data_IF_255439339622
#
_entry.id   IF_255439339622
#
_cell.length_a   1.000
_cell.length_b   1.000
_cell.length_c   1.000
_cell.angle_alpha   90.00
_cell.angle_beta   90.00
_cell.angle_gamma   90.00
#
_symmetry.space_group_name_H-M   'P 1'
#
loop_
_entity.id
_entity.type
_entity.pdbx_description
1 polymer ?
#
# COMPACT_ATOMS: atom_id res chain seq x y z
N UNK A 1 -7.26 -27.76 10.59
CA UNK A 1 -8.55 -26.59 10.81
C UNK A 1 -9.39 -27.36 9.61
N UNK A 2 -10.27 -28.58 10.39
CA UNK A 2 -11.55 -28.88 9.98
C UNK A 2 -12.23 -27.28 9.30
N UNK A 3 -12.57 -27.37 8.04
CA UNK A 3 -13.44 -26.43 7.27
C UNK A 3 -15.30 -26.80 7.60
N UNK A 4 -15.83 -26.89 8.75
CA UNK A 4 -16.71 -27.20 8.85
C UNK A 4 -17.65 -26.69 8.21
N UNK A 5 -19.18 -27.37 7.35
CA UNK A 5 -19.97 -26.42 6.87
C UNK A 5 -19.42 -25.43 5.89
N UNK A 6 -19.85 -25.78 4.92
CA UNK A 6 -19.45 -24.96 3.65
C UNK A 6 -19.69 -23.45 3.75
N UNK A 7 -18.99 -22.65 3.98
CA UNK A 7 -18.42 -20.88 4.08
C UNK A 7 -18.83 -20.88 2.83
N UNK A 8 -19.09 -21.25 1.39
CA UNK A 8 -19.55 -21.04 0.22
C UNK A 8 -21.06 -20.69 0.76
N UNK A 9 -21.59 -21.75 1.15
CA UNK A 9 -22.88 -21.52 1.03
C UNK A 9 -23.60 -19.72 2.02
N UNK A 10 -22.66 -19.68 3.10
CA UNK A 10 -23.03 -18.51 3.50
C UNK A 10 -22.16 -17.04 3.13
N UNK A 11 -21.53 -17.81 2.38
CA UNK A 11 -21.13 -16.17 1.44
C UNK A 11 -21.98 -16.03 0.06
N UNK A 12 -22.33 -17.34 -0.53
CA UNK A 12 -23.69 -17.15 -1.20
C UNK A 12 -24.74 -16.66 -0.82
N UNK A 13 -25.07 -16.88 0.35
CA UNK A 13 -26.43 -16.32 1.16
C UNK A 13 -25.90 -14.77 1.23
N UNK A 14 -24.35 -14.48 1.65
CA UNK A 14 -24.53 -13.11 1.99
C UNK A 14 -24.90 -12.56 0.15
N UNK A 15 -23.47 -12.92 -0.28
CA UNK A 15 -23.64 -12.13 -2.01
C UNK A 15 -25.05 -12.34 -2.32
N UNK A 16 -25.72 -13.01 -2.22
CA UNK A 16 -27.14 -12.74 -3.41
C UNK A 16 -28.44 -11.90 -2.60
N UNK A 17 -27.93 -11.45 -0.95
CA UNK A 17 -28.98 -10.22 -0.61
C UNK A 17 -28.27 -9.22 -0.79
N UNK A 18 -26.99 -9.03 -0.93
CA UNK A 18 -26.49 -7.73 -1.07
C UNK A 18 -26.62 -6.96 -2.62
N UNK A 19 -26.95 -8.30 -3.40
CA UNK A 19 -27.70 -7.86 -4.68
C UNK A 19 -28.66 -7.23 -5.20
N UNK A 20 -29.37 -7.67 -4.35
CA UNK A 20 -31.06 -6.68 -4.29
C UNK A 20 -30.96 -5.43 -3.35
N UNK A 21 -31.68 -4.47 -4.41
CA UNK A 21 -31.60 -3.37 -4.53
C UNK A 21 -32.22 -2.70 -3.35
N UNK A 22 -31.86 -3.21 -1.76
CA UNK A 22 -32.63 -2.45 -0.69
C UNK A 22 -31.11 -1.08 0.23
N UNK A 23 -31.68 -0.65 1.07
CA UNK A 23 -30.98 0.61 1.47
C UNK A 23 -29.50 -0.03 1.95
N UNK A 24 -28.25 0.43 1.75
CA UNK A 24 -27.20 0.09 2.54
C UNK A 24 -27.05 -0.11 4.16
N UNK A 25 -27.60 0.32 4.96
CA UNK A 25 -28.15 0.21 6.29
C UNK A 25 -28.72 -1.24 6.83
N UNK A 26 -29.77 -1.27 5.43
CA UNK A 26 -30.50 -2.65 6.27
C UNK A 26 -30.16 -3.47 5.70
N UNK A 27 -28.94 -4.06 4.89
CA UNK A 27 -28.38 -5.12 4.33
C UNK A 27 -27.25 -5.55 5.55
N UNK A 28 -26.34 -4.48 5.92
CA UNK A 28 -25.23 -4.62 7.40
C UNK A 28 -26.22 -5.10 8.23
N UNK A 29 -27.25 -4.75 8.73
CA UNK A 29 -28.01 -5.50 9.89
C UNK A 29 -28.80 -6.79 10.08
N UNK A 30 -29.11 -6.78 8.95
CA UNK A 30 -29.21 -8.32 8.01
C UNK A 30 -28.09 -9.36 8.35
N UNK A 31 -26.58 -8.91 8.45
CA UNK A 31 -25.61 -9.47 7.97
C UNK A 31 -25.27 -9.77 9.68
N UNK A 32 -25.36 -8.36 10.30
CA UNK A 32 -25.31 -8.44 11.62
C UNK A 32 -26.31 -9.61 12.50
N UNK A 33 -26.97 -9.43 12.27
CA UNK A 33 -28.38 -10.52 12.96
C UNK A 33 -27.64 -11.95 12.64
N UNK A 34 -27.75 -12.40 11.17
CA UNK A 34 -27.16 -13.80 10.59
C UNK A 34 -25.40 -13.79 11.51
N UNK A 35 -24.87 -12.97 11.36
CA UNK A 35 -23.23 -13.46 12.07
C UNK A 35 -23.25 -13.35 13.38
N UNK A 36 -24.25 -12.63 14.41
CA UNK A 36 -24.97 -13.55 15.55
C UNK A 36 -25.37 -14.71 15.60
N UNK A 37 -26.39 -15.38 15.02
CA UNK A 37 -27.00 -16.20 14.85
C UNK A 37 -26.06 -17.49 14.64
N UNK A 38 -24.98 -17.01 14.00
CA UNK A 38 -23.41 -18.02 13.65
C UNK A 38 -23.08 -18.40 15.22
N UNK A 39 -22.04 -17.01 15.34
CA UNK A 39 -21.41 -16.84 16.87
C UNK A 39 -22.06 -17.72 17.67
N UNK A 40 -23.83 -17.83 17.91
CA UNK A 40 -24.15 -18.12 18.85
C UNK A 40 -24.53 -20.10 18.66
N UNK A 41 -23.90 -20.67 17.38
CA UNK A 41 -24.17 -21.96 17.38
C UNK A 41 -22.83 -22.67 18.00
N UNK A 42 -23.40 -23.69 19.01
CA UNK A 42 -22.35 -24.45 20.10
C UNK A 42 -21.21 -25.05 19.32
N UNK A 43 -20.82 -24.39 18.09
CA UNK A 43 -19.45 -25.43 18.03
C UNK A 43 -18.59 -24.23 18.99
N UNK A 44 -17.35 -25.36 19.39
CA UNK A 44 -16.25 -24.85 20.23
C UNK A 44 -15.16 -24.24 19.61
N UNK A 45 -15.25 -23.92 18.41
CA UNK A 45 -14.21 -22.80 18.16
C UNK A 45 -14.69 -21.17 17.60
N UNK A 46 -13.95 -20.57 18.27
CA UNK A 46 -13.90 -18.78 17.86
C UNK A 46 -14.23 -18.78 16.34
N UNK A 47 -14.84 -17.92 15.17
CA UNK A 47 -14.63 -17.90 14.28
C UNK A 47 -13.71 -16.53 14.14
N UNK A 48 -13.07 -16.91 12.86
CA UNK A 48 -11.74 -15.14 12.23
C UNK A 48 -12.93 -14.58 11.50
N UNK A 49 -12.93 -13.48 11.25
CA UNK A 49 -13.20 -12.29 10.26
C UNK A 49 -12.27 -11.89 9.69
N UNK A 50 -12.10 -11.69 8.80
CA UNK A 50 -10.86 -11.18 7.97
C UNK A 50 -11.34 -9.97 7.25
N UNK A 51 -10.77 -8.73 7.67
CA UNK A 51 -10.83 -7.54 6.71
C UNK A 51 -9.89 -6.75 6.01
N UNK A 52 -10.23 -7.07 4.61
CA UNK A 52 -8.94 -6.23 4.24
C UNK A 52 -9.36 -4.63 3.51
N UNK A 53 -8.84 -3.98 3.23
CA UNK A 53 -9.14 -2.59 3.33
C UNK A 53 -9.94 -1.39 3.67
N UNK A 54 -9.64 -1.75 5.10
CA UNK A 54 -10.37 -1.48 6.61
C UNK A 54 -11.04 0.38 6.20
N UNK A 55 -10.09 1.43 5.37
CA UNK A 55 -10.28 2.56 4.93
C UNK A 55 -11.92 2.52 4.51
N UNK A 56 -11.93 1.66 3.25
CA UNK A 56 -13.18 1.52 2.63
C UNK A 56 -14.22 1.01 3.20
N UNK A 57 -14.16 0.45 4.55
CA UNK A 57 -15.76 0.41 5.81
C UNK A 57 -15.60 1.15 6.78
N UNK A 58 -14.24 1.97 7.15
CA UNK A 58 -14.52 3.25 8.19
C UNK A 58 -14.60 4.72 8.09
N UNK A 59 -15.89 4.31 7.41
CA UNK A 59 -16.62 5.89 7.41
C UNK A 59 -17.48 6.12 8.40
N UNK A 60 -17.90 7.03 8.95
CA UNK A 60 -18.58 7.07 10.22
C UNK A 60 -20.33 6.82 10.06
N UNK A 61 -20.74 6.56 9.09
CA UNK A 61 -22.01 6.15 8.81
C UNK A 61 -22.09 4.18 9.40
N UNK A 62 -21.29 3.87 9.26
CA UNK A 62 -20.83 2.53 9.85
C UNK A 62 -20.09 2.41 11.52
N UNK A 63 -20.03 3.20 12.78
CA UNK A 63 -19.92 3.37 13.33
C UNK A 63 -20.15 2.65 14.74
N UNK A 64 -21.53 2.00 14.30
CA UNK A 64 -22.57 1.20 14.78
C UNK A 64 -21.83 -0.70 15.07
N UNK A 65 -21.44 -0.61 14.11
CA UNK A 65 -20.98 -1.84 13.08
C UNK A 65 -19.52 -1.95 13.74
N UNK A 66 -18.82 -1.63 14.26
CA UNK A 66 -17.64 -1.27 15.20
C UNK A 66 -17.43 -1.49 16.63
N UNK A 67 -18.29 -0.71 16.82
CA UNK A 67 -19.00 -0.75 18.51
C UNK A 67 -19.43 -2.17 18.56
N UNK A 68 -19.93 -2.91 17.59
CA UNK A 68 -20.43 -4.46 17.65
C UNK A 68 -19.38 -5.40 17.84
N UNK A 69 -18.02 -5.32 16.64
CA UNK A 69 -17.61 -6.08 16.68
C UNK A 69 -16.65 -5.94 17.49
N UNK A 70 -16.09 -5.14 17.98
CA UNK A 70 -15.64 -4.82 19.80
C UNK A 70 -16.09 -5.44 20.54
N UNK A 71 -17.33 -5.39 21.11
CA UNK A 71 -18.06 -5.79 22.06
C UNK A 71 -17.68 -8.07 22.04
N UNK A 72 -18.36 -8.03 20.48
CA UNK A 72 -17.88 -9.65 19.91
C UNK A 72 -16.51 -9.89 20.34
N UNK A 73 -15.53 -9.08 20.33
CA UNK A 73 -14.35 -9.43 20.33
C UNK A 73 -13.38 -9.86 21.55
N UNK A 74 -14.21 -8.97 22.06
CA UNK A 74 -13.70 -8.04 23.84
C UNK A 74 -14.52 -9.22 24.79
N UNK A 75 -15.97 -10.19 24.16
CA UNK A 75 -16.13 -11.51 24.41
C UNK A 75 -15.61 -12.80 24.13
N UNK A 76 -14.75 -13.16 23.64
CA UNK A 76 -13.94 -13.76 22.89
C UNK A 76 -14.79 -14.83 21.95
N UNK A 77 -15.97 -14.02 21.56
CA UNK A 77 -16.87 -13.92 20.48
C UNK A 77 -16.12 -14.64 19.10
N UNK A 78 -15.37 -13.55 18.46
CA UNK A 78 -15.31 -13.48 17.45
C UNK A 78 -13.46 -13.03 17.57
N UNK A 79 -12.79 -13.00 16.54
CA UNK A 79 -11.48 -12.86 16.43
C UNK A 79 -11.57 -12.08 15.43
N UNK A 80 -11.00 -11.06 14.69
CA UNK A 80 -10.49 -10.13 13.98
C UNK A 80 -9.12 -9.87 14.12
N UNK A 81 -9.17 -10.12 12.01
CA UNK A 81 -7.66 -9.84 11.62
C UNK A 81 -8.14 -8.69 10.27
N UNK A 82 -7.14 -7.49 10.32
CA UNK A 82 -7.46 -6.83 9.21
C UNK A 82 -6.28 -6.24 8.63
N UNK A 83 -6.30 -5.74 7.54
CA UNK A 83 -5.55 -4.98 6.70
C UNK A 83 -5.62 -3.38 6.35
N UNK A 84 -4.74 -2.90 6.51
CA UNK A 84 -4.86 -1.06 6.28
C UNK A 84 -3.51 -0.39 6.01
N UNK A 85 -3.77 0.46 4.82
CA UNK A 85 -2.17 1.15 4.01
C UNK A 85 -2.10 2.06 5.44
N UNK A 86 -2.72 2.37 6.28
CA UNK A 86 -2.59 3.77 7.22
C UNK A 86 -2.55 3.08 8.78
N UNK A 87 -2.27 3.79 10.03
CA UNK A 87 -2.35 3.24 11.29
C UNK A 87 -3.89 3.51 10.91
N UNK A 88 -4.54 2.24 12.16
CA UNK A 88 -5.89 1.80 12.55
C UNK A 88 -6.28 3.34 12.73
N UNK A 89 -5.75 4.22 13.63
CA UNK A 89 -5.76 5.34 14.59
C UNK A 89 -5.94 6.70 14.07
N UNK A 90 -5.48 6.84 12.40
CA UNK A 90 -5.63 7.59 11.53
C UNK A 90 -7.09 7.35 10.98
N UNK A 91 -6.87 5.90 10.45
CA UNK A 91 -8.10 5.57 9.74
C UNK A 91 -9.79 5.79 10.51
N UNK A 92 -9.49 5.57 11.66
CA UNK A 92 -10.95 5.64 12.70
C UNK A 92 -11.11 6.91 13.07
N UNK A 93 -9.80 8.28 13.03
CA UNK A 93 -9.69 9.69 13.78
C UNK A 93 -9.68 8.95 15.29
N UNK A 94 -9.32 10.43 15.56
CA UNK A 94 -9.09 10.83 16.59
C UNK A 94 -10.54 11.20 17.83
N UNK A 95 -11.77 10.82 17.58
CA UNK A 95 -12.71 11.02 17.79
C UNK A 95 -12.90 10.60 19.39
N UNK A 96 -13.11 12.06 20.45
CA UNK A 96 -13.63 11.96 21.68
C UNK A 96 -14.88 11.55 21.76
N UNK A 97 -15.05 9.87 21.59
CA UNK A 97 -16.15 9.33 21.63
C UNK A 97 -16.39 8.90 22.71
N UNK A 98 -17.40 8.58 23.72
CA UNK A 98 -17.37 8.39 25.05
C UNK A 98 -17.12 6.47 24.98
N UNK A 99 -15.83 5.89 25.01
CA UNK A 99 -15.56 4.83 24.71
C UNK A 99 -14.07 4.73 24.59
N UNK A 100 -13.83 3.46 24.51
CA UNK A 100 -12.51 2.94 23.80
C UNK A 100 -13.02 2.97 22.22
N UNK A 101 -11.90 3.23 21.41
CA UNK A 101 -12.00 3.19 19.90
C UNK A 101 -11.88 1.77 19.78
N UNK A 102 -12.58 1.81 18.25
CA UNK A 102 -12.32 0.17 17.49
C UNK A 102 -10.67 -0.04 17.64
N UNK A 103 -10.00 0.84 17.18
CA UNK A 103 -8.40 0.37 16.98
C UNK A 103 -7.93 -0.24 18.15
N UNK A 104 -8.43 0.42 19.15
CA UNK A 104 -7.92 -0.21 20.22
C UNK A 104 -7.42 -1.69 20.62
N UNK A 105 -8.17 -2.45 20.43
CA UNK A 105 -8.58 -4.21 19.70
C UNK A 105 -7.74 -4.65 19.55
N UNK A 106 -6.95 -3.97 18.74
CA UNK A 106 -5.91 -4.73 17.76
C UNK A 106 -4.27 -4.98 17.73
N UNK A 107 -3.50 -5.66 17.99
CA UNK A 107 -2.19 -5.33 17.75
C UNK A 107 -1.73 -5.06 16.34
N UNK A 108 -1.45 -4.27 16.16
CA UNK A 108 -0.40 -4.05 14.72
C UNK A 108 0.40 -4.49 14.53
N UNK A 109 0.47 -5.61 13.12
CA UNK A 109 2.04 -6.25 12.98
C UNK A 109 2.36 -5.01 11.91
N UNK A 110 3.52 -3.94 11.54
CA UNK A 110 3.36 -3.49 10.39
C UNK A 110 4.57 -4.68 9.06
N UNK A 111 3.92 -4.53 8.16
CA UNK A 111 4.49 -4.84 7.37
C UNK A 111 5.54 -4.15 5.59
N UNK A 112 6.50 -4.29 6.10
CA UNK A 112 7.33 -3.54 5.21
C UNK A 112 8.00 -4.41 3.81
N UNK A 113 8.74 -3.44 3.21
CA UNK A 113 9.53 -4.11 1.86
C UNK A 113 9.88 -5.68 2.70
N UNK A 114 10.36 -6.22 1.71
CA UNK A 114 11.33 -7.07 1.78
C UNK A 114 12.81 -7.14 2.05
N UNK A 115 13.50 -7.76 2.71
CA UNK A 115 15.13 -7.68 2.89
C UNK A 115 15.74 -8.26 1.37
N UNK A 116 16.72 -7.80 1.11
CA UNK A 116 17.46 -8.67 -0.35
C UNK A 116 17.27 -10.05 0.34
N UNK A 117 17.78 -10.74 0.92
CA UNK A 117 17.67 -11.95 1.78
C UNK A 117 16.73 -12.98 1.38
N UNK A 118 15.77 -11.98 2.00
CA UNK A 118 13.58 -11.98 1.79
C UNK A 118 13.53 -12.41 0.63
N UNK A 119 13.87 -11.47 -0.79
CA UNK A 119 13.81 -11.13 -2.10
C UNK A 119 14.92 -12.43 -2.79
N UNK A 120 15.74 -12.66 -2.44
CA UNK A 120 16.43 -13.78 -2.54
C UNK A 120 16.24 -15.02 -2.70
N UNK A 121 15.61 -15.24 -1.35
CA UNK A 121 15.15 -16.82 -0.82
C UNK A 121 13.73 -16.83 -1.76
N UNK A 122 12.64 -15.65 -2.03
CA UNK A 122 11.50 -15.92 -2.64
C UNK A 122 11.95 -16.34 -4.18
N UNK A 123 12.96 -15.66 -4.75
CA UNK A 123 13.70 -15.96 -6.06
C UNK A 123 13.88 -17.70 -6.20
N UNK A 124 14.81 -17.83 -5.47
CA UNK A 124 15.23 -19.25 -5.31
C UNK A 124 14.25 -20.41 -5.20
N UNK A 125 13.46 -19.80 -3.98
CA UNK A 125 12.48 -20.99 -4.36
C UNK A 125 11.37 -21.04 -4.88
N UNK A 126 10.95 -20.26 -5.60
CA UNK A 126 9.49 -19.86 -6.57
C UNK A 126 10.01 -20.11 -7.86
N UNK A 127 11.45 -20.29 -8.20
CA UNK A 127 11.82 -20.29 -9.33
C UNK A 127 12.77 -21.52 -9.52
N UNK A 128 13.86 -20.71 -8.95
CA UNK A 128 15.55 -21.91 -9.13
C UNK A 128 16.67 -20.58 -8.49
N UNK A 129 16.99 -21.63 -7.96
CA UNK A 129 18.66 -21.29 -7.18
C UNK A 129 19.18 -20.82 -8.32
N UNK A 130 19.59 -21.48 -9.56
CA UNK A 130 20.15 -20.64 -10.68
C UNK A 130 19.87 -19.62 -11.49
N UNK A 131 18.14 -19.39 -11.61
CA UNK A 131 18.05 -17.90 -11.51
C UNK A 131 17.74 -16.83 -10.87
N UNK A 132 17.84 -16.94 -9.36
CA UNK A 132 18.24 -16.27 -8.57
C UNK A 132 19.26 -15.93 -8.80
N UNK A 133 20.59 -16.85 -8.87
CA UNK A 133 21.63 -16.14 -9.09
C UNK A 133 22.27 -15.41 -10.28
N UNK A 134 21.30 -15.87 -11.65
CA UNK A 134 21.17 -15.05 -13.03
C UNK A 134 20.67 -13.91 -12.71
N UNK A 135 20.00 -13.45 -11.96
CA UNK A 135 18.91 -12.66 -12.45
C UNK A 135 18.53 -11.54 -11.17
N UNK A 136 18.76 -12.39 -9.47
CA UNK A 136 18.28 -11.83 -8.48
C UNK A 136 18.76 -10.23 -8.31
N UNK A 137 19.95 -10.00 -8.65
CA UNK A 137 20.63 -9.10 -7.91
C UNK A 137 20.27 -7.75 -9.01
N UNK A 138 20.05 -8.10 -10.47
CA UNK A 138 19.21 -6.88 -11.15
C UNK A 138 18.01 -6.89 -10.90
N UNK A 139 17.38 -7.58 -10.57
CA UNK A 139 16.09 -7.23 -10.40
C UNK A 139 15.74 -6.29 -8.94
N UNK A 140 16.46 -6.40 -8.06
CA UNK A 140 16.86 -5.79 -6.63
C UNK A 140 17.18 -4.43 -7.03
N UNK A 141 18.25 -4.09 -8.09
CA UNK A 141 18.83 -3.23 -8.65
C UNK A 141 17.39 -2.14 -8.85
N UNK A 142 16.56 -2.93 -9.84
CA UNK A 142 15.80 -1.98 -10.43
C UNK A 142 14.60 -1.35 -9.91
N UNK A 143 13.90 -2.92 -9.16
CA UNK A 143 12.35 -2.19 -8.70
C UNK A 143 12.58 -2.40 -7.57
N UNK A 144 13.65 -2.30 -6.90
CA UNK A 144 13.71 -2.57 -4.79
C UNK A 144 13.86 -4.10 -4.85
N UNK A 145 12.73 -3.90 -3.25
CA UNK A 145 12.78 -5.00 -2.33
C UNK A 145 11.04 -5.08 -2.17
N UNK A 146 10.11 -4.28 -2.51
CA UNK A 146 8.78 -4.26 -3.08
C UNK A 146 8.25 -5.45 -3.65
N UNK A 147 7.69 -6.56 -2.44
CA UNK A 147 7.30 -7.62 -3.14
C UNK A 147 6.53 -7.88 -4.28
N UNK A 148 5.43 -7.11 -4.81
CA UNK A 148 4.56 -6.63 -5.89
C UNK A 148 5.22 -6.57 -7.07
N UNK A 149 6.40 -5.78 -7.17
CA UNK A 149 7.10 -5.45 -8.02
C UNK A 149 7.74 -5.90 -8.59
N UNK A 150 8.94 -6.78 -6.93
CA UNK A 150 10.20 -8.11 -7.19
C UNK A 150 9.01 -9.14 -8.31
N UNK A 151 7.70 -9.37 -7.39
CA UNK A 151 7.34 -10.25 -8.52
C UNK A 151 6.88 -10.53 -9.99
N UNK A 152 6.50 -8.57 -10.08
CA UNK A 152 5.97 -8.68 -11.52
C UNK A 152 7.18 -8.47 -12.56
N UNK A 153 8.05 -7.86 -12.31
CA UNK A 153 9.96 -7.95 -13.01
C UNK A 153 10.20 -10.00 -12.79
N UNK A 154 10.43 -10.20 -11.90
CA UNK A 154 11.03 -11.60 -12.00
C UNK A 154 9.89 -12.63 -12.71
N UNK A 155 8.98 -12.42 -13.23
CA UNK A 155 7.87 -13.21 -13.75
C UNK A 155 8.02 -13.24 -15.11
N UNK A 156 8.94 -11.46 -15.81
CA UNK A 156 9.00 -11.23 -16.94
C UNK A 156 10.18 -11.77 -17.42
N UNK A 157 11.00 -11.69 -16.22
CA UNK A 157 12.66 -12.54 -16.50
C UNK A 157 12.60 -13.75 -16.12
N UNK A 158 11.40 -14.45 -15.75
CA UNK A 158 11.70 -15.84 -15.29
C UNK A 158 11.07 -16.32 -17.15
N UNK A 159 10.24 -15.89 -18.04
CA UNK A 159 9.68 -16.18 -19.19
C UNK A 159 10.71 -16.20 -20.32
N UNK A 160 11.84 -15.00 -20.02
CA UNK A 160 13.13 -14.91 -20.91
C UNK A 160 13.96 -15.84 -20.47
N UNK A 161 14.36 -16.25 -19.13
CA UNK A 161 15.31 -17.15 -18.88
C UNK A 161 14.91 -18.78 -19.22
N UNK A 162 13.60 -18.92 -18.75
CA UNK A 162 13.02 -20.69 -19.34
C UNK A 162 13.25 -20.73 -20.76
N UNK A 163 13.01 -19.85 -21.62
CA UNK A 163 12.89 -19.78 -23.41
C UNK A 163 14.58 -19.56 -23.83
N UNK A 164 15.39 -20.33 -22.57
CA UNK A 164 16.88 -19.57 -22.99
C UNK A 164 17.93 -18.54 -23.72
N UNK A 165 16.51 -17.33 -23.61
CA UNK A 165 17.02 -16.22 -24.33
C UNK A 165 18.58 -15.58 -23.72
N UNK A 166 19.32 -14.92 -24.46
CA UNK A 166 20.20 -14.16 -23.23
C UNK A 166 19.65 -13.20 -22.44
N UNK A 167 20.16 -13.10 -21.60
CA UNK A 167 19.88 -11.88 -20.35
C UNK A 167 20.49 -10.59 -20.48
N UNK A 168 21.22 -10.50 -21.71
CA UNK A 168 22.11 -9.58 -22.12
C UNK A 168 21.13 -7.37 -21.55
N UNK A 169 22.02 -6.87 -21.79
CA UNK A 169 21.46 -5.52 -21.78
C UNK A 169 20.14 -4.98 -22.81
N UNK A 170 20.49 -5.65 -24.05
CA UNK A 170 18.68 -5.40 -24.79
C UNK A 170 17.72 -6.12 -24.34
N UNK A 171 17.71 -7.76 -24.23
CA UNK A 171 16.51 -7.71 -23.29
C UNK A 171 16.34 -7.26 -22.69
N UNK A 172 17.05 -7.15 -21.34
CA UNK A 172 16.45 -6.42 -20.01
C UNK A 172 15.85 -4.82 -20.32
N UNK A 173 16.36 -4.25 -21.04
CA UNK A 173 15.80 -2.98 -21.43
C UNK A 173 13.93 -3.43 -22.17
N UNK A 174 14.01 -4.86 -22.61
CA UNK A 174 12.63 -4.64 -23.34
C UNK A 174 11.81 -5.79 -22.36
N UNK A 175 12.27 -6.10 -21.16
CA UNK A 175 11.84 -6.62 -19.68
C UNK A 175 10.94 -5.49 -19.16
N UNK A 176 12.09 -4.77 -19.30
CA UNK A 176 11.56 -3.34 -18.36
C UNK A 176 10.72 -2.57 -19.12
N UNK A 177 10.68 -2.21 -20.09
CA UNK A 177 9.70 -1.83 -20.90
C UNK A 177 8.24 -2.29 -20.74
N UNK A 178 8.29 -3.74 -20.89
CA UNK A 178 7.52 -4.57 -20.07
C UNK A 178 6.69 -4.77 -19.01
N UNK A 179 7.59 -4.43 -18.30
CA UNK A 179 7.37 -4.23 -16.84
C UNK A 179 7.16 -2.84 -16.71
N UNK A 180 7.70 -2.06 -16.96
CA UNK A 180 6.56 -0.71 -16.74
C UNK A 180 5.28 -0.23 -17.56
N UNK A 181 4.95 -1.31 -19.07
CA UNK A 181 3.97 -1.20 -19.34
C UNK A 181 2.49 -1.96 -18.61
N UNK A 182 3.06 -2.92 -17.87
CA UNK A 182 1.99 -4.11 -16.63
C UNK A 182 1.62 -2.85 -15.56
N UNK A 183 3.16 -2.51 -15.36
CA UNK A 183 2.16 -1.81 -13.95
C UNK A 183 1.55 -0.94 -14.11
N UNK A 184 1.09 -0.21 -15.46
CA UNK A 184 0.59 1.21 -15.91
C UNK A 184 -0.77 1.20 -16.35
N UNK A 185 -1.53 -0.17 -16.09
CA UNK A 185 -3.15 -0.10 -16.14
C UNK A 185 -3.44 0.73 -17.78
N UNK A 186 -4.92 0.54 -17.65
CA UNK A 186 -5.83 1.51 -18.98
C UNK A 186 -5.80 3.00 -18.62
N UNK A 187 -5.26 4.01 -19.09
CA UNK A 187 -5.66 5.53 -18.84
C UNK A 187 -7.16 6.20 -19.05
N UNK A 188 -7.44 6.98 -17.99
CA UNK A 188 -8.29 7.77 -18.14
C UNK A 188 -8.14 9.12 -17.93
N UNK A 189 -8.44 9.83 -19.07
CA UNK A 189 -8.30 11.20 -19.21
C UNK A 189 -8.75 12.37 -18.62
N UNK A 190 -8.35 13.23 -17.95
CA UNK A 190 -8.82 13.98 -17.66
C UNK A 190 -7.83 15.25 -16.51
N UNK A 191 -6.94 16.56 -17.03
CA UNK A 191 -7.38 17.70 -16.65
C UNK A 191 -7.13 18.06 -15.09
N UNK A 192 -6.17 19.78 -15.22
CA UNK A 192 -5.79 20.57 -15.32
C UNK A 192 -5.19 21.31 -14.70
N UNK A 193 -3.90 22.11 -15.09
CA UNK A 193 -3.23 23.25 -14.12
C UNK A 193 -3.75 24.58 -13.71
N UNK A 194 -3.65 24.58 -12.21
CA UNK A 194 -3.34 25.87 -11.57
C UNK A 194 -2.31 26.30 -10.41
N UNK A 195 -2.19 27.38 -10.13
CA UNK A 195 -1.20 28.74 -10.71
C UNK A 195 -0.29 29.19 -9.19
N UNK A 196 -0.16 29.57 -9.59
CA UNK A 196 1.39 30.39 -9.03
C UNK A 196 1.06 32.00 -8.43
N UNK A 197 1.43 31.30 -7.05
CA UNK A 197 1.56 33.13 -5.78
C UNK A 197 2.33 32.60 -4.91
N UNK A 198 4.03 33.91 -4.78
CA UNK A 198 4.40 34.05 -4.08
C UNK A 198 4.25 35.04 -2.75
N UNK A 199 5.30 34.87 -1.37
CA UNK A 199 5.22 35.51 -0.48
C UNK A 199 6.57 35.18 0.38
N UNK A 200 7.70 36.05 0.02
CA UNK A 200 8.71 35.37 0.90
C UNK A 200 9.16 35.38 2.24
N UNK A 201 8.50 34.13 2.59
CA UNK A 201 8.41 33.62 4.10
C UNK A 201 9.89 33.27 4.14
N UNK A 202 10.88 33.74 5.56
CA UNK A 202 12.60 33.10 5.89
C UNK A 202 12.17 31.24 5.88
N UNK A 203 12.42 30.69 5.13
CA UNK A 203 12.22 29.39 4.93
C UNK A 203 12.87 28.64 5.86
N UNK A 204 11.94 27.78 6.94
CA UNK A 204 12.68 26.81 7.84
C UNK A 204 12.68 25.53 7.40
N UNK A 205 13.45 25.22 6.57
CA UNK A 205 13.63 24.05 5.89
C UNK A 205 14.24 22.57 6.70
N UNK A 206 13.38 21.33 7.40
CA UNK A 206 13.65 20.94 8.36
C UNK A 206 15.15 19.90 8.29
N UNK A 207 15.36 19.04 9.03
CA UNK A 207 16.76 18.68 9.03
C UNK A 207 16.52 17.20 7.66
N UNK A 208 15.49 16.83 7.47
CA UNK A 208 14.93 15.78 6.24
C UNK A 208 15.05 16.76 4.67
N UNK A 209 14.39 17.49 4.70
CA UNK A 209 14.70 18.49 4.16
C UNK A 209 15.64 19.03 3.52
N UNK A 210 16.39 19.09 4.24
CA UNK A 210 17.63 19.00 3.82
C UNK A 210 18.71 17.97 3.50
N UNK A 211 18.58 17.27 4.07
CA UNK A 211 18.63 15.46 3.40
C UNK A 211 18.43 15.43 2.08
N UNK A 212 16.96 15.28 1.91
CA UNK A 212 16.14 15.55 0.32
C UNK A 212 16.94 16.33 -0.87
N UNK A 213 17.26 17.45 -0.53
CA UNK A 213 17.87 18.48 -1.23
C UNK A 213 19.44 18.21 -1.62
N UNK A 214 20.11 17.77 -0.36
CA UNK A 214 21.02 17.40 -1.04
C UNK A 214 21.80 15.97 -1.55
N UNK A 215 20.74 15.17 -1.60
CA UNK A 215 20.50 13.89 -2.72
C UNK A 215 20.08 14.31 -4.07
N UNK A 216 18.91 15.15 -4.18
CA UNK A 216 18.63 15.29 -5.32
C UNK A 216 20.00 16.10 -5.98
N UNK A 217 20.70 17.53 -4.69
CA UNK A 217 21.66 18.08 -5.65
C UNK A 217 22.86 17.06 -6.45
N UNK A 218 22.76 15.65 -5.59
CA UNK A 218 24.14 14.93 -6.53
C UNK A 218 23.46 14.43 -7.56
N UNK A 219 22.32 14.20 -7.64
CA UNK A 219 21.66 13.10 -8.88
C UNK A 219 20.96 13.84 -10.09
N UNK A 220 20.63 14.75 -9.61
CA UNK A 220 20.32 15.96 -10.37
C UNK A 220 18.64 15.86 -10.65
N UNK A 221 18.25 14.35 -10.57
CA UNK A 221 16.93 14.24 -10.66
C UNK A 221 16.81 12.84 -9.76
N UNK A 222 15.81 12.68 -9.32
CA UNK A 222 15.40 11.39 -8.46
C UNK A 222 13.92 10.95 -8.34
N UNK A 223 13.29 9.57 -8.42
CA UNK A 223 12.32 9.45 -8.13
C UNK A 223 11.84 9.46 -7.16
N UNK A 224 10.70 9.52 -6.41
CA UNK A 224 10.03 10.02 -4.76
C UNK A 224 10.46 8.52 -4.19
N UNK A 225 10.33 7.47 -4.56
CA UNK A 225 10.29 5.89 -3.99
C UNK A 225 12.01 5.56 -3.90
N UNK A 226 13.14 6.46 -4.90
CA UNK A 226 14.41 6.20 -4.36
C UNK A 226 14.96 7.02 -3.43
N UNK A 227 14.21 8.50 -3.43
CA UNK A 227 14.69 9.30 -2.02
C UNK A 227 14.56 8.44 -0.82
N UNK A 228 13.19 8.16 -1.10
CA UNK A 228 12.73 7.23 0.77
C UNK A 228 13.42 6.27 0.51
N UNK A 229 13.94 5.68 -0.08
CA UNK A 229 14.87 4.29 0.42
C UNK A 229 16.12 4.87 0.62
N UNK A 230 17.00 5.62 -0.27
CA UNK A 230 18.14 5.76 0.14
C UNK A 230 18.34 6.64 1.26
N UNK A 231 17.50 7.89 1.69
CA UNK A 231 17.40 8.67 2.92
C UNK A 231 16.62 7.96 4.54
N UNK A 232 16.02 6.47 3.61
CA UNK A 232 15.29 5.63 4.68
C UNK A 232 13.97 6.35 5.20
N UNK A 233 13.45 7.14 4.83
CA UNK A 233 12.22 7.89 5.20
C UNK A 233 11.18 6.86 5.02
N UNK A 234 10.30 7.38 5.96
CA UNK A 234 8.90 6.49 6.05
C UNK A 234 8.02 7.82 4.74
N UNK A 235 7.30 6.87 3.88
CA UNK A 235 6.02 7.39 3.12
C UNK A 235 5.89 8.75 3.38
N UNK A 236 4.86 8.33 4.64
CA UNK A 236 4.36 9.47 5.16
C UNK A 236 5.05 10.96 5.42
N UNK A 237 6.31 10.38 5.88
CA UNK A 237 7.22 11.91 6.64
C UNK A 237 7.92 12.33 4.87
N UNK A 238 8.32 11.68 4.05
CA UNK A 238 8.88 11.44 2.82
C UNK A 238 7.63 13.07 1.65
N UNK A 239 6.58 12.29 1.80
CA UNK A 239 5.83 13.22 1.23
C UNK A 239 5.04 14.39 2.06
N UNK A 240 5.31 14.22 3.28
CA UNK A 240 5.24 15.85 3.67
C UNK A 240 6.48 16.70 3.61
N UNK A 241 7.88 15.79 3.63
CA UNK A 241 8.78 17.02 3.65
C UNK A 241 8.52 17.50 1.71
N UNK A 242 8.38 16.26 0.54
CA UNK A 242 8.49 17.02 -0.42
C UNK A 242 7.19 18.26 -0.59
N UNK A 243 6.58 17.79 -0.06
CA UNK A 243 4.55 18.83 -0.21
C UNK A 243 5.72 19.86 -0.12
N UNK A 244 6.12 19.99 1.41
CA UNK A 244 6.76 21.33 2.26
C UNK A 244 7.88 21.90 1.32
N UNK A 245 8.97 21.22 0.66
CA UNK A 245 10.07 21.97 -0.15
C UNK A 245 9.41 22.07 -1.71
N UNK A 246 8.22 21.84 -2.20
CA UNK A 246 7.67 22.10 -3.25
C UNK A 246 6.97 23.50 -3.33
N UNK A 247 6.16 23.45 -2.07
CA UNK A 247 5.53 24.88 -1.72
C UNK A 247 6.41 26.00 -1.37
N UNK A 248 7.91 25.18 -1.05
CA UNK A 248 8.87 26.57 -0.81
C UNK A 248 9.74 26.74 -2.06
N UNK A 249 9.36 25.86 -3.30
CA UNK A 249 9.92 26.19 -4.76
C UNK A 249 11.52 25.82 -4.29
N UNK A 250 11.54 25.20 -4.09
CA UNK A 250 12.84 24.70 -3.64
C UNK A 250 13.28 23.13 -4.28
N UNK A 251 12.45 22.23 -4.16
CA UNK A 251 12.04 20.89 -5.46
C UNK A 251 10.99 21.15 -6.40
N UNK A 252 11.20 20.97 -7.57
CA UNK A 252 10.14 20.90 -8.40
C UNK A 252 10.01 19.56 -9.15
N UNK A 253 8.33 19.08 -9.13
CA UNK A 253 7.97 17.64 -9.97
C UNK A 253 8.40 17.92 -11.51
N UNK A 254 9.22 17.06 -12.02
CA UNK A 254 9.43 17.22 -13.08
C UNK A 254 8.59 16.38 -14.31
N UNK A 255 7.97 15.49 -13.61
CA UNK A 255 7.08 14.42 -14.23
C UNK A 255 5.51 14.64 -13.87
N UNK A 256 4.38 15.31 -14.24
CA UNK A 256 3.08 15.10 -13.89
C UNK A 256 2.49 14.36 -13.79
N UNK A 257 1.02 14.78 -13.29
CA UNK A 257 0.09 13.69 -13.03
C UNK A 257 -0.10 12.76 -14.75
N UNK A 258 0.24 11.75 -14.44
CA UNK A 258 0.27 10.87 -15.62
C UNK A 258 1.75 10.10 -15.45
N UNK A 259 2.62 10.19 -15.25
CA UNK A 259 3.80 9.91 -14.74
C UNK A 259 3.85 8.83 -13.43
N UNK A 260 3.97 7.40 -13.36
CA UNK A 260 3.50 6.56 -12.16
C UNK A 260 4.20 6.41 -10.78
N UNK A 261 5.46 7.48 -10.82
CA UNK A 261 6.05 7.96 -9.95
C UNK A 261 6.82 9.04 -9.92
N UNK A 262 6.63 10.32 -8.82
CA UNK A 262 7.09 11.08 -8.81
C UNK A 262 8.26 11.11 -8.93
N UNK A 263 9.04 11.85 -9.93
CA UNK A 263 10.24 12.31 -10.23
C UNK A 263 10.53 13.55 -9.88
N UNK A 264 11.47 13.85 -9.26
CA UNK A 264 11.80 15.44 -8.39
C UNK A 264 12.89 16.04 -9.05
N UNK A 265 13.41 17.25 -9.06
CA UNK A 265 14.82 17.96 -9.35
C UNK A 265 14.24 19.33 -8.15
N UNK A 266 16.00 19.12 -7.93
CA UNK A 266 16.39 21.32 -7.16
C UNK A 266 15.96 21.91 -8.19
N UNK A 267 15.31 22.94 -7.74
CA UNK A 267 15.11 24.52 -8.22
C UNK A 267 16.61 24.82 -8.25
N UNK A 268 16.56 25.91 -8.82
CA UNK A 268 17.14 26.81 -8.87
C UNK A 268 17.72 27.69 -7.60
N UNK A 269 16.57 27.61 -7.02
CA UNK A 269 16.34 28.52 -5.39
C UNK A 269 17.20 27.33 -4.75
N UNK A 270 16.47 26.05 -4.59
CA UNK A 270 16.88 24.94 -3.55
C UNK A 270 19.13 24.80 -4.03
N UNK A 271 19.06 25.05 -5.14
CA UNK A 271 20.80 24.91 -5.36
C UNK A 271 21.28 25.99 -4.35
N UNK A 272 20.95 26.88 -4.10
CA UNK A 272 21.55 27.98 -3.29
C UNK A 272 21.54 27.81 -1.70
N UNK A 273 20.97 27.09 -1.24
CA UNK A 273 20.27 26.44 0.11
C UNK A 273 21.54 25.23 0.12
#
# INVERSE_FOLDING_TARGET
MEVLKNPEVFLQEIGNELSIGVSETDDIEKLLIKLNKYLKDETSETPLLLLDEIEVIAIPKFGDIFNWLRAKTSAGALNIVTASQKELCEVFGKKDDVGSAFYNIFVSIPLGVMQESEVKTMLSTLASPEFEATCGSRIIHEVGTHPFHVQQLAALCYDKWQAKNPLDDNTWQQILADFNRNVSGPKSNGDKDTDNGGIEQKLEISPDGRRIIGYLKRFDYARESKIGVDLRLIPSKLDKEMKALQESCLVELVSGEGDWMPLYRVTKTGKNI
#
